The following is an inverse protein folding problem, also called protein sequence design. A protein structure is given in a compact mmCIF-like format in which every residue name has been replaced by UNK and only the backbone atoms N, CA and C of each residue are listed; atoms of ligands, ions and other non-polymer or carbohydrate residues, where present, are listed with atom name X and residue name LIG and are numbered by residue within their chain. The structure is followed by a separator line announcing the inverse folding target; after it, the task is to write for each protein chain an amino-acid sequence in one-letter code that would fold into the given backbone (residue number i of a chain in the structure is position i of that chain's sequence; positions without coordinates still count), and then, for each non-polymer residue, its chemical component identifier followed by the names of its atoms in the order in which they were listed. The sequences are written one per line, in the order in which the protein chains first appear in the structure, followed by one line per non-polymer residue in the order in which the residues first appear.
data_IF_649400712228
#
_entry.id   IF_649400712228
#
_cell.length_a   1.000
_cell.length_b   1.000
_cell.length_c   1.000
_cell.angle_alpha   90.00
_cell.angle_beta   90.00
_cell.angle_gamma   90.00
#
_symmetry.space_group_name_H-M   'P 1'
#
loop_
_entity.id
_entity.type
_entity.pdbx_description
1 polymer ?
#
# COMPACT_ATOMS: atom_id res chain seq x y z
N UNK A 1 17.83 -7.70 -32.67
CA UNK A 1 16.58 -7.83 -32.62
C UNK A 1 15.95 -6.94 -33.36
N UNK A 2 14.83 -7.15 -33.79
CA UNK A 2 13.71 -6.10 -34.92
C UNK A 2 12.68 -5.66 -34.18
N UNK A 3 12.33 -4.68 -33.38
CA UNK A 3 11.38 -4.30 -32.76
C UNK A 3 9.71 -4.11 -33.50
N UNK A 4 9.51 -4.44 -32.35
CA UNK A 4 7.48 -4.07 -33.13
C UNK A 4 7.28 -2.95 -33.78
N UNK A 5 8.38 -1.83 -33.37
CA UNK A 5 7.72 -0.80 -34.09
C UNK A 5 8.61 -0.84 -35.23
N UNK A 6 9.68 -1.11 -36.07
CA UNK A 6 10.55 -1.15 -36.63
C UNK A 6 9.65 -1.69 -37.83
N UNK A 7 9.01 -3.12 -37.35
CA UNK A 7 8.39 -3.87 -38.31
C UNK A 7 6.98 -3.13 -38.63
N UNK A 8 6.06 -2.13 -38.09
CA UNK A 8 4.82 -1.62 -38.11
C UNK A 8 5.38 -0.50 -38.99
N UNK A 9 6.79 0.05 -39.15
CA UNK A 9 7.29 1.06 -40.10
C UNK A 9 6.99 0.46 -41.73
N UNK A 10 7.56 -0.79 -41.85
CA UNK A 10 7.61 -1.57 -43.04
C UNK A 10 6.29 -2.00 -43.21
N UNK A 11 5.38 -1.91 -42.53
CA UNK A 11 3.98 -2.03 -42.78
C UNK A 11 3.37 -0.88 -43.29
N UNK A 12 3.75 0.57 -42.71
CA UNK A 12 3.31 1.43 -43.14
C UNK A 12 4.16 1.64 -44.57
N UNK A 13 5.26 1.55 -45.28
CA UNK A 13 5.85 1.93 -45.84
C UNK A 13 5.51 0.76 -47.06
N UNK A 14 5.13 -0.11 -47.02
CA UNK A 14 4.64 -1.21 -48.11
C UNK A 14 3.26 -1.10 -48.53
N UNK A 15 2.61 -0.53 -47.16
CA UNK A 15 0.50 0.06 -47.25
C UNK A 15 0.81 1.29 -48.79
N UNK A 16 1.70 2.33 -48.24
CA UNK A 16 1.97 3.50 -49.16
C UNK A 16 2.56 3.40 -50.66
N UNK A 17 3.61 2.10 -50.80
CA UNK A 17 3.59 1.51 -51.72
C UNK A 17 2.43 1.05 -52.82
N UNK A 18 1.65 0.86 -51.94
CA UNK A 18 0.31 -0.17 -52.40
C UNK A 18 0.57 -1.81 -53.03
N UNK A 19 1.60 -2.15 -51.88
CA UNK A 19 0.92 -3.36 -52.25
C UNK A 19 0.02 -3.82 -51.36
N UNK A 20 -0.23 -5.42 -51.62
CA UNK A 20 -1.21 -6.03 -50.72
C UNK A 20 -0.89 -7.03 -49.36
N UNK A 21 -1.68 -6.65 -48.04
CA UNK A 21 -1.23 -7.40 -46.76
C UNK A 21 -0.78 -8.99 -46.81
N UNK A 22 -1.04 -9.40 -47.89
CA UNK A 22 -0.98 -11.13 -47.71
C UNK A 22 0.15 -11.28 -48.41
N UNK A 23 0.75 -10.38 -49.50
CA UNK A 23 2.05 -10.00 -50.14
C UNK A 23 2.85 -9.45 -49.10
N UNK A 24 3.17 -8.65 -48.48
CA UNK A 24 3.78 -8.02 -47.54
C UNK A 24 4.07 -8.93 -46.56
N UNK A 25 2.58 -9.73 -45.99
CA UNK A 25 3.43 -10.83 -44.77
C UNK A 25 3.96 -11.85 -45.57
N UNK A 26 3.97 -12.02 -47.17
CA UNK A 26 4.95 -13.10 -47.20
C UNK A 26 6.65 -12.73 -47.41
N UNK A 27 6.89 -11.40 -47.96
CA UNK A 27 7.89 -11.21 -48.54
C UNK A 27 8.89 -10.81 -47.17
N UNK A 28 7.71 -10.72 -45.95
CA UNK A 28 8.62 -10.21 -44.46
C UNK A 28 9.00 -11.55 -43.76
N UNK A 29 8.30 -12.51 -44.02
CA UNK A 29 8.55 -13.91 -43.71
C UNK A 29 9.37 -14.66 -44.51
N UNK A 30 9.74 -14.35 -45.89
CA UNK A 30 10.83 -14.89 -46.59
C UNK A 30 12.35 -14.57 -46.14
N UNK A 31 12.11 -12.93 -46.10
CA UNK A 31 13.22 -12.06 -45.59
C UNK A 31 13.66 -12.46 -43.80
N UNK A 32 12.68 -12.41 -42.92
CA UNK A 32 13.01 -12.17 -41.41
C UNK A 32 12.61 -13.75 -40.71
N UNK A 33 12.46 -14.86 -42.06
CA UNK A 33 12.38 -16.19 -41.06
C UNK A 33 10.52 -16.65 -41.51
N UNK A 34 10.48 -17.72 -41.35
CA UNK A 34 9.22 -18.59 -41.81
C UNK A 34 8.64 -17.77 -40.10
N UNK A 35 7.47 -17.52 -40.59
CA UNK A 35 6.15 -17.43 -38.82
C UNK A 35 7.02 -16.09 -38.78
N UNK A 36 7.89 -15.07 -38.84
CA UNK A 36 8.39 -14.15 -38.46
C UNK A 36 6.94 -13.18 -37.79
N UNK A 37 6.02 -12.54 -39.13
CA UNK A 37 4.93 -11.68 -39.12
C UNK A 37 3.54 -13.02 -39.03
N UNK A 38 2.73 -12.68 -38.36
CA UNK A 38 1.49 -13.49 -38.91
C UNK A 38 0.50 -12.44 -39.66
N UNK A 39 -0.09 -12.92 -40.94
CA UNK A 39 -0.65 -12.16 -41.79
C UNK A 39 -1.96 -11.19 -41.51
N UNK A 40 -2.28 -12.41 -40.65
CA UNK A 40 -3.59 -11.62 -39.90
C UNK A 40 -3.26 -10.57 -38.94
N UNK A 41 -1.88 -10.28 -38.63
CA UNK A 41 -1.47 -9.01 -38.16
C UNK A 41 -1.68 -8.04 -38.89
N UNK A 42 -0.73 -8.15 -39.93
CA UNK A 42 -0.86 -7.30 -41.09
C UNK A 42 -1.56 -7.21 -41.92
N UNK A 43 -2.80 -7.74 -41.83
CA UNK A 43 -4.21 -7.01 -42.24
C UNK A 43 -4.77 -6.50 -41.24
N UNK A 44 -4.73 -6.51 -40.08
CA UNK A 44 -4.97 -5.32 -39.06
C UNK A 44 -4.37 -4.18 -39.26
N UNK A 45 -3.02 -4.38 -39.35
CA UNK A 45 -2.21 -2.85 -39.72
C UNK A 45 -2.79 -1.99 -40.83
N UNK A 46 -3.17 -2.91 -42.03
CA UNK A 46 -3.43 -2.17 -43.13
C UNK A 46 -4.78 -1.51 -42.93
N UNK A 47 -5.54 -2.35 -42.57
CA UNK A 47 -7.29 -1.87 -41.65
C UNK A 47 -6.80 -0.72 -40.96
N UNK A 48 -6.19 -0.56 -40.46
CA UNK A 48 -5.76 0.94 -39.14
C UNK A 48 -5.39 1.66 -40.63
N UNK A 49 -4.51 1.59 -41.29
CA UNK A 49 -3.96 2.84 -41.83
C UNK A 49 -4.84 3.36 -43.04
N UNK A 50 -5.60 2.26 -43.87
CA UNK A 50 -6.83 2.95 -44.44
C UNK A 50 -8.06 3.94 -43.93
N UNK A 51 -7.76 3.49 -42.63
CA UNK A 51 -8.67 4.38 -41.71
C UNK A 51 -8.23 5.83 -41.40
N UNK A 52 -7.37 6.11 -41.49
CA UNK A 52 -6.31 6.99 -41.52
C UNK A 52 -5.13 6.89 -40.20
N UNK A 53 -5.17 6.07 -39.62
CA UNK A 53 -4.73 6.38 -38.21
C UNK A 53 -2.96 5.40 -38.61
N UNK A 54 -2.23 6.55 -38.77
CA UNK A 54 -0.43 6.17 -38.94
C UNK A 54 0.08 6.03 -37.54
N UNK A 55 -0.73 5.69 -36.91
CA UNK A 55 0.14 5.80 -35.49
C UNK A 55 1.09 4.32 -34.64
N UNK A 56 1.89 4.16 -34.97
CA UNK A 56 2.80 3.05 -34.32
C UNK A 56 3.01 1.97 -33.47
N UNK A 57 2.31 3.01 -32.33
CA UNK A 57 2.17 2.81 -31.55
C UNK A 57 0.82 1.65 -30.62
N UNK A 58 0.87 1.17 -29.53
CA UNK A 58 0.05 0.06 -29.13
C UNK A 58 -0.59 1.46 -28.32
N UNK A 59 -1.99 1.70 -28.46
CA UNK A 59 -2.64 2.11 -28.18
C UNK A 59 -2.72 1.39 -26.37
N UNK A 60 -3.06 2.24 -25.25
CA UNK A 60 -3.22 1.86 -24.13
C UNK A 60 -4.25 0.83 -23.71
N UNK A 61 -3.51 -0.27 -23.72
CA UNK A 61 -4.12 -0.95 -23.24
C UNK A 61 -4.71 -1.13 -21.83
N UNK A 62 -5.64 -0.23 -21.39
CA UNK A 62 -6.16 -0.10 -19.97
C UNK A 62 -6.99 -1.20 -19.75
N UNK A 63 -7.50 -1.73 -18.38
CA UNK A 63 -8.39 -1.99 -17.47
C UNK A 63 -9.58 -1.17 -17.76
N UNK A 64 -10.75 -1.55 -18.05
CA UNK A 64 -11.59 -0.45 -17.90
C UNK A 64 -11.14 0.46 -16.21
N UNK A 65 -11.52 1.55 -16.06
CA UNK A 65 -11.04 2.23 -15.08
C UNK A 65 -12.44 1.49 -13.93
N UNK A 66 -11.76 1.18 -12.47
CA UNK A 66 -12.49 0.30 -11.79
C UNK A 66 -13.42 1.73 -11.05
N UNK A 67 -14.75 1.36 -11.58
CA UNK A 67 -15.67 2.28 -11.04
C UNK A 67 -16.18 2.26 -9.92
N UNK A 68 -15.46 2.93 -9.09
CA UNK A 68 -15.32 2.76 -7.69
C UNK A 68 -14.96 4.57 -7.18
N UNK A 69 -16.10 4.70 -7.09
CA UNK A 69 -16.08 6.42 -6.83
C UNK A 69 -15.16 6.54 -5.40
N UNK A 70 -14.35 7.38 -5.73
CA UNK A 70 -13.62 7.84 -4.35
C UNK A 70 -13.71 8.04 -3.77
N UNK A 71 -14.67 9.10 -3.63
CA UNK A 71 -15.94 10.02 -3.07
C UNK A 71 -16.98 9.32 -1.65
N UNK A 72 -17.45 8.11 -2.91
CA UNK A 72 -17.61 7.02 -2.18
C UNK A 72 -17.84 6.00 -0.62
N UNK A 73 -16.16 5.88 -0.99
CA UNK A 73 -15.34 5.70 -0.31
C UNK A 73 -14.75 6.32 0.74
N UNK A 74 -14.53 7.39 0.45
CA UNK A 74 -14.46 8.34 1.70
C UNK A 74 -15.33 8.25 2.54
N UNK A 75 -16.35 8.77 2.34
CA UNK A 75 -17.69 8.32 3.18
C UNK A 75 -17.94 7.54 3.90
N UNK A 76 -17.37 5.96 3.51
CA UNK A 76 -17.94 4.83 3.99
C UNK A 76 -16.61 4.57 5.08
N UNK A 77 -15.88 5.21 4.70
CA UNK A 77 -14.21 4.98 5.42
C UNK A 77 -14.58 5.63 6.99
N UNK A 78 -15.39 7.04 6.54
CA UNK A 78 -15.62 7.80 8.01
C UNK A 78 -16.53 7.49 8.86
N UNK A 79 -17.43 6.86 8.21
CA UNK A 79 -18.78 5.88 9.04
C UNK A 79 -17.66 4.87 9.74
N UNK A 80 -17.13 3.75 9.02
CA UNK A 80 -16.39 3.04 9.68
C UNK A 80 -14.75 2.59 8.99
N UNK A 81 -14.01 3.05 9.88
CA UNK A 81 -12.32 2.34 9.77
C UNK A 81 -11.92 1.42 9.26
N UNK A 82 -12.52 0.22 10.23
CA UNK A 82 -12.28 -0.92 10.04
C UNK A 82 -12.23 -1.92 9.28
N UNK A 83 -12.67 -1.27 7.43
CA UNK A 83 -12.77 -2.04 6.32
C UNK A 83 -11.93 -2.75 5.57
N UNK A 84 -12.02 -3.92 4.91
CA UNK A 84 -11.07 -4.60 4.55
C UNK A 84 -10.49 -4.67 3.31
N UNK A 85 -9.35 -5.49 2.63
CA UNK A 85 -8.15 -5.47 1.73
C UNK A 85 -8.88 -5.09 0.19
N UNK A 86 -9.81 -5.19 0.01
CA UNK A 86 -10.18 -4.80 -1.42
C UNK A 86 -10.25 -3.26 -1.80
N UNK A 87 -10.52 -2.78 -0.67
CA UNK A 87 -10.44 -1.40 -0.41
C UNK A 87 -8.79 -0.91 -1.06
N UNK A 88 -7.99 -1.72 -0.55
CA UNK A 88 -6.53 -1.33 -0.52
C UNK A 88 -5.57 -0.30 -0.99
N UNK A 89 -5.86 -1.10 -2.44
CA UNK A 89 -5.49 0.00 -3.53
C UNK A 89 -5.80 1.67 -3.16
N UNK A 90 -7.34 1.30 -3.40
CA UNK A 90 -7.50 2.96 -3.49
C UNK A 90 -7.94 4.00 -2.32
N UNK A 91 -7.26 2.98 -0.83
CA UNK A 91 -6.76 3.59 0.70
C UNK A 91 -5.75 4.15 0.31
N UNK A 92 -5.31 3.36 -0.58
CA UNK A 92 -3.43 3.91 -0.83
C UNK A 92 -3.81 5.16 -1.77
N UNK A 93 -3.97 5.04 -2.90
CA UNK A 93 -5.05 6.41 -3.92
C UNK A 93 -5.42 7.79 -3.12
N UNK A 94 -6.11 7.28 -2.57
CA UNK A 94 -6.50 8.71 -1.83
C UNK A 94 -5.81 8.89 -0.59
N UNK A 95 -4.55 8.45 0.16
CA UNK A 95 -3.99 8.65 0.80
C UNK A 95 -3.75 8.16 2.15
N UNK A 96 -4.69 6.99 2.56
CA UNK A 96 -4.92 6.71 3.44
C UNK A 96 -4.10 5.44 3.99
N UNK A 97 -3.57 5.13 5.43
CA UNK A 97 -2.55 3.81 5.78
C UNK A 97 -3.24 3.76 6.65
N UNK A 98 -3.09 2.21 7.05
CA UNK A 98 -3.64 1.54 7.92
C UNK A 98 -2.73 1.42 9.12
N UNK A 99 -3.33 1.97 10.17
CA UNK A 99 -2.44 1.96 11.90
C UNK A 99 -3.12 1.29 12.86
N UNK A 100 -2.68 0.65 13.58
CA UNK A 100 -3.24 -0.55 14.55
C UNK A 100 -3.84 0.97 15.80
N UNK A 101 -5.12 0.16 16.00
CA UNK A 101 -5.39 1.34 17.36
C UNK A 101 -4.35 1.28 18.87
N UNK A 102 -4.47 2.15 19.36
CA UNK A 102 -3.83 3.03 20.13
C UNK A 102 -4.21 1.77 21.84
N UNK A 103 -3.61 1.50 22.54
CA UNK A 103 -3.76 0.80 23.71
C UNK A 103 -3.81 2.04 24.96
N UNK A 104 -5.11 2.47 25.38
CA UNK A 104 -5.28 3.07 26.45
C UNK A 104 -5.62 2.20 28.06
N UNK A 105 -4.99 3.13 29.05
CA UNK A 105 -5.03 2.01 30.12
C UNK A 105 -6.44 1.55 30.62
N UNK A 106 -7.45 2.84 30.27
CA UNK A 106 -8.88 2.92 31.09
C UNK A 106 -9.51 4.15 30.03
N UNK A 107 -10.90 3.59 29.85
CA UNK A 107 -11.85 4.69 29.12
C UNK A 107 -12.32 5.15 30.13
N UNK A 108 -12.20 6.72 30.00
CA UNK A 108 -12.22 7.98 30.86
C UNK A 108 -13.28 8.67 30.37
N UNK A 109 -14.27 8.67 31.87
CA UNK A 109 -15.47 9.25 32.22
C UNK A 109 -15.51 10.58 31.89
N UNK A 110 -16.61 11.33 31.40
CA UNK A 110 -16.76 12.73 31.16
C UNK A 110 -16.12 13.67 32.25
N UNK A 111 -16.43 12.92 33.98
CA UNK A 111 -16.44 13.56 35.01
C UNK A 111 -14.42 13.76 35.37
N UNK A 112 -14.17 12.28 34.71
CA UNK A 112 -12.90 12.48 35.35
C UNK A 112 -11.74 13.28 34.39
N UNK A 113 -12.06 13.14 33.02
CA UNK A 113 -11.39 14.23 32.40
C UNK A 113 -11.31 15.61 32.40
N UNK A 114 -12.81 16.18 32.92
CA UNK A 114 -13.06 17.22 33.45
C UNK A 114 -11.92 17.67 34.65
N UNK A 115 -11.86 16.71 35.75
CA UNK A 115 -11.58 16.85 36.83
C UNK A 115 -10.06 17.06 36.89
N UNK A 116 -9.49 16.23 35.31
CA UNK A 116 -8.09 16.24 35.12
C UNK A 116 -7.44 17.43 34.45
N UNK A 117 -8.36 18.06 33.55
CA UNK A 117 -8.68 19.28 33.04
C UNK A 117 -8.43 20.31 34.06
N UNK A 118 -8.79 20.50 34.61
CA UNK A 118 -9.04 21.24 36.15
C UNK A 118 -7.54 21.17 37.13
N UNK A 119 -7.21 20.00 37.20
CA UNK A 119 -6.00 20.20 37.84
C UNK A 119 -4.67 20.09 37.22
N UNK A 120 -4.66 19.81 35.90
CA UNK A 120 -3.50 20.38 35.13
C UNK A 120 -3.61 21.81 34.53
N UNK A 121 -4.57 22.26 34.67
CA UNK A 121 -4.19 23.71 34.15
C UNK A 121 -4.47 24.46 35.68
N UNK A 122 -4.85 23.84 37.04
CA UNK A 122 -3.69 24.81 37.79
C UNK A 122 -2.89 23.96 38.41
N UNK A 123 -2.16 23.22 37.86
CA UNK A 123 -0.47 23.01 38.15
C UNK A 123 0.23 23.72 37.23
N UNK A 124 -0.62 23.65 35.81
CA UNK A 124 0.39 24.87 34.82
C UNK A 124 0.47 26.35 35.46
N UNK A 125 -0.52 26.83 35.95
CA UNK A 125 -0.71 28.29 36.42
C UNK A 125 0.00 28.42 37.27
N UNK A 126 0.43 27.91 38.35
CA UNK A 126 1.16 27.28 39.53
C UNK A 126 2.80 27.53 39.33
N UNK A 127 2.85 26.52 37.97
CA UNK A 127 4.12 26.47 38.12
C UNK A 127 4.85 27.82 36.77
N UNK A 128 3.80 28.48 36.34
CA UNK A 128 4.39 29.65 35.87
C UNK A 128 4.46 30.94 36.93
N UNK A 129 4.10 30.85 37.48
CA UNK A 129 4.04 31.86 39.27
C UNK A 129 5.24 31.40 39.88
N UNK A 130 5.17 30.38 40.66
CA UNK A 130 6.55 29.71 41.14
C UNK A 130 7.09 28.32 40.45
N UNK A 131 7.98 28.37 39.91
CA UNK A 131 8.45 27.02 39.04
C UNK A 131 8.61 25.86 40.46
N UNK A 132 7.93 24.71 40.39
CA UNK A 132 8.45 24.22 41.25
C UNK A 132 8.42 22.70 41.05
N UNK A 133 8.71 21.99 39.68
CA UNK A 133 9.30 21.03 39.13
C UNK A 133 10.57 20.55 40.04
N UNK A 134 11.59 21.27 40.56
CA UNK A 134 12.73 21.17 40.85
C UNK A 134 12.90 20.69 42.28
N UNK A 135 11.26 20.60 43.17
CA UNK A 135 11.07 20.03 44.25
C UNK A 135 10.29 19.15 44.29
N UNK A 136 9.57 18.28 43.30
CA UNK A 136 9.12 17.22 43.42
C UNK A 136 9.52 16.20 43.57
N UNK A 137 9.07 15.07 44.57
CA UNK A 137 9.73 13.38 44.50
C UNK A 137 8.59 12.67 44.45
N UNK A 138 8.62 11.50 43.61
CA UNK A 138 7.42 10.90 42.85
C UNK A 138 7.89 9.58 43.54
N UNK A 139 6.72 9.06 43.63
CA UNK A 139 7.26 7.96 44.27
C UNK A 139 5.74 6.59 44.03
N UNK A 140 6.43 5.77 42.87
CA UNK A 140 5.57 4.85 42.39
C UNK A 140 5.83 3.55 42.84
N UNK A 141 5.11 2.04 42.75
CA UNK A 141 5.37 0.86 42.86
C UNK A 141 5.08 0.09 41.65
N UNK A 142 5.78 -0.58 41.21
CA UNK A 142 6.02 -1.40 40.35
C UNK A 142 6.27 -2.98 40.16
N UNK A 143 5.92 -3.60 39.91
CA UNK A 143 5.67 -4.91 39.46
C UNK A 143 6.78 -5.82 38.19
N UNK A 144 7.93 -5.88 39.02
CA UNK A 144 8.98 -6.40 37.92
C UNK A 144 8.93 -7.94 37.64
N UNK A 145 8.50 -8.39 36.66
CA UNK A 145 8.82 -9.70 36.43
C UNK A 145 10.18 -10.58 36.01
N UNK A 146 10.27 -11.39 36.84
CA UNK A 146 12.01 -12.48 36.74
C UNK A 146 11.98 -12.49 35.29
N UNK A 147 11.04 -13.22 34.61
CA UNK A 147 11.04 -13.49 33.03
C UNK A 147 10.20 -13.06 32.30
N UNK A 148 10.43 -11.41 31.34
CA UNK A 148 9.42 -10.22 30.96
C UNK A 148 10.09 -10.90 29.74
N UNK A 149 10.08 -12.23 28.83
CA UNK A 149 10.37 -12.26 27.18
C UNK A 149 9.23 -11.73 26.04
N UNK A 150 9.39 -10.66 25.82
CA UNK A 150 8.75 -10.10 24.90
C UNK A 150 9.08 -11.55 23.58
N UNK A 151 7.69 -11.22 22.64
CA UNK A 151 7.08 -11.46 20.96
C UNK A 151 9.04 -10.91 20.61
N UNK A 152 9.89 -11.14 19.59
CA UNK A 152 10.81 -10.41 18.48
C UNK A 152 10.24 -11.32 17.28
N UNK A 153 10.44 -9.98 16.57
CA UNK A 153 10.23 -10.18 15.12
C UNK A 153 11.56 -10.82 14.51
N UNK A 154 11.16 -11.92 13.98
CA UNK A 154 12.31 -13.28 13.13
C UNK A 154 12.22 -12.61 11.67
N UNK A 155 13.19 -12.29 10.77
CA UNK A 155 13.82 -12.10 9.87
C UNK A 155 13.63 -13.85 9.17
N UNK A 156 12.89 -14.70 8.53
CA UNK A 156 12.66 -15.54 8.01
C UNK A 156 12.27 -15.82 6.37
N UNK A 157 13.12 -17.02 5.65
CA UNK A 157 12.60 -16.76 4.48
C UNK A 157 10.81 -17.04 4.20
N UNK A 158 10.50 -16.72 2.94
CA UNK A 158 9.32 -16.31 2.90
C UNK A 158 8.60 -17.88 3.15
N UNK A 159 8.88 -19.03 2.95
CA UNK A 159 8.11 -20.44 3.12
C UNK A 159 8.67 -21.27 4.69
N UNK A 160 9.78 -20.68 5.22
CA UNK A 160 10.18 -21.16 6.68
C UNK A 160 9.16 -20.85 7.59
N UNK A 161 9.39 -21.80 8.43
CA UNK A 161 8.29 -21.73 9.85
C UNK A 161 9.03 -20.98 11.13
N UNK A 162 8.15 -20.06 11.63
CA UNK A 162 8.63 -19.65 12.63
C UNK A 162 8.91 -19.98 13.68
N UNK A 163 10.19 -20.04 14.21
CA UNK A 163 10.55 -20.12 15.35
C UNK A 163 9.49 -20.87 16.97
N UNK A 164 9.24 -21.65 17.54
CA UNK A 164 8.10 -22.05 18.35
C UNK A 164 8.92 -21.45 20.01
N UNK A 165 8.12 -20.84 20.54
CA UNK A 165 8.23 -20.47 21.95
C UNK A 165 6.96 -20.56 22.86
N UNK A 166 7.55 -20.93 24.11
CA UNK A 166 6.56 -21.20 25.28
C UNK A 166 5.85 -20.53 25.36
N UNK A 167 5.17 -20.15 26.31
CA UNK A 167 4.03 -19.11 26.40
C UNK A 167 4.43 -18.97 27.93
N UNK A 168 4.50 -17.92 28.70
CA UNK A 168 5.11 -17.68 29.65
C UNK A 168 3.94 -18.32 30.65
N UNK A 169 4.52 -18.77 31.76
CA UNK A 169 3.19 -19.55 32.61
C UNK A 169 2.00 -18.44 33.58
N UNK A 170 1.06 -19.05 33.72
CA UNK A 170 0.18 -18.05 34.22
C UNK A 170 0.40 -17.45 35.31
N UNK A 171 1.25 -17.97 36.71
CA UNK A 171 1.97 -17.45 37.43
C UNK A 171 3.06 -16.94 37.44
N UNK A 172 3.62 -15.93 37.06
CA UNK A 172 5.43 -15.70 36.86
C UNK A 172 5.57 -15.61 38.54
N UNK A 173 6.85 -15.97 38.36
CA UNK A 173 7.36 -14.69 39.51
C UNK A 173 8.11 -13.35 39.33
N UNK A 174 7.36 -13.13 40.62
CA UNK A 174 7.54 -11.46 40.22
C UNK A 174 8.20 -10.78 41.52
N UNK A 175 8.65 -9.53 41.29
CA UNK A 175 8.94 -8.92 42.88
C UNK A 175 8.39 -7.15 42.81
N UNK A 176 7.97 -6.86 43.59
CA UNK A 176 7.55 -5.13 44.19
C UNK A 176 8.58 -4.55 44.33
N UNK A 177 8.86 -3.58 42.97
CA UNK A 177 9.45 -2.45 43.87
C UNK A 177 9.01 -1.10 44.12
N UNK A 178 9.56 -0.32 44.71
CA UNK A 178 9.01 0.84 44.99
C UNK A 178 10.24 2.03 44.43
N UNK A 179 9.65 2.51 43.97
CA UNK A 179 10.72 3.51 43.32
C UNK A 179 10.48 4.59 43.52
N UNK A 180 11.46 5.72 44.37
CA UNK A 180 11.46 7.07 45.15
C UNK A 180 12.31 8.09 44.31
#
# INVERSE_FOLDING_TARGET
MVTKQEIRIIFLYEFKKGTSAAKTAEEINIVFGEGFVNPSTVRRWFKRFREGNENLENEDRGRPASVVDNDHLRTIIEADSQQTDIVFRHLKQIGKTKKLDQWIPHEVTEKQKNSRLEICSSLLLRNKNDPFLDRIVICDEKWILYNSRKRAGQWLDKDEAPKQFSKPQITPKKVLVTVW
#
